data_IF_383242977710
#
_entry.id   IF_383242977710
#
_cell.length_a   1.000
_cell.length_b   1.000
_cell.length_c   1.000
_cell.angle_alpha   90.00
_cell.angle_beta   90.00
_cell.angle_gamma   90.00
#
_symmetry.space_group_name_H-M   'P 1'
#
loop_
_entity.id
_entity.type
_entity.pdbx_description
1 polymer ?
#
# COMPACT_ATOMS: atom_id res chain seq x y z
N UNK A 1 -35.53 -0.54 -24.45
CA UNK A 1 -34.72 -1.28 -23.62
C UNK A 1 -33.71 -2.51 -24.85
N UNK A 2 -32.91 -2.43 -24.71
CA UNK A 2 -32.32 -3.44 -25.21
C UNK A 2 -31.90 -4.73 -24.19
N UNK A 3 -32.67 -6.03 -24.04
CA UNK A 3 -32.60 -7.07 -23.66
C UNK A 3 -31.61 -8.15 -24.15
N UNK A 4 -29.96 -7.25 -24.26
CA UNK A 4 -28.85 -8.65 -25.03
C UNK A 4 -27.47 -8.98 -23.84
N UNK A 5 -27.56 -10.38 -24.85
CA UNK A 5 -25.93 -10.94 -23.72
C UNK A 5 -25.04 -9.26 -24.38
N UNK A 6 -24.18 -9.49 -24.06
CA UNK A 6 -22.88 -8.84 -24.31
C UNK A 6 -22.07 -9.40 -25.46
N UNK A 7 -21.31 -9.18 -26.43
CA UNK A 7 -21.67 -7.28 -26.98
C UNK A 7 -22.55 -7.01 -27.45
N UNK A 8 -23.35 -5.76 -27.00
CA UNK A 8 -24.03 -5.14 -28.15
C UNK A 8 -23.95 -4.30 -29.09
N UNK A 9 -24.24 -4.51 -30.57
CA UNK A 9 -23.55 -3.87 -31.30
C UNK A 9 -25.34 -2.70 -32.03
N UNK A 10 -25.13 -1.50 -32.04
CA UNK A 10 -25.51 -0.79 -32.15
C UNK A 10 -25.78 -0.15 -33.48
N UNK A 11 -25.86 -0.40 -34.59
CA UNK A 11 -25.38 -0.45 -36.07
C UNK A 11 -26.45 1.10 -36.22
N UNK A 12 -25.46 1.69 -37.57
CA UNK A 12 -26.20 2.89 -38.15
C UNK A 12 -26.90 4.09 -37.20
N UNK A 13 -25.68 5.05 -36.60
CA UNK A 13 -26.12 5.74 -35.46
C UNK A 13 -25.34 7.41 -35.99
N UNK A 14 -26.31 8.19 -36.42
CA UNK A 14 -26.17 9.28 -36.69
C UNK A 14 -24.53 9.97 -36.10
N UNK A 15 -23.99 10.83 -36.46
CA UNK A 15 -23.45 11.20 -35.77
C UNK A 15 -23.40 12.07 -34.65
N UNK A 16 -22.73 12.17 -33.25
CA UNK A 16 -23.37 13.52 -32.39
C UNK A 16 -23.13 12.56 -31.26
N UNK A 17 -23.93 12.96 -30.14
CA UNK A 17 -23.50 12.91 -28.58
C UNK A 17 -24.63 11.87 -28.15
N UNK A 18 -24.59 10.84 -27.39
CA UNK A 18 -25.67 9.77 -26.91
C UNK A 18 -25.41 9.29 -25.58
N UNK A 19 -26.45 9.58 -24.62
CA UNK A 19 -26.05 9.23 -23.39
C UNK A 19 -26.38 7.88 -23.35
N UNK A 20 -25.74 6.63 -23.02
CA UNK A 20 -26.06 5.18 -22.90
C UNK A 20 -26.25 4.81 -21.39
N UNK A 21 -27.07 4.45 -21.37
CA UNK A 21 -27.34 4.00 -20.06
C UNK A 21 -27.84 2.67 -20.06
N UNK A 22 -27.07 1.66 -18.78
CA UNK A 22 -27.20 0.17 -18.42
C UNK A 22 -27.49 0.27 -16.96
N UNK A 23 -29.31 -0.83 -17.08
CA UNK A 23 -29.76 -1.08 -15.78
C UNK A 23 -29.46 -2.83 -15.91
N UNK A 24 -29.60 -3.08 -14.52
CA UNK A 24 -29.40 -4.58 -14.35
C UNK A 24 -29.71 -4.65 -12.65
N UNK A 25 -30.50 -5.58 -12.70
CA UNK A 25 -31.43 -5.99 -11.35
C UNK A 25 -30.37 -5.56 -10.23
N UNK A 26 -30.47 -4.83 -8.78
CA UNK A 26 -29.83 -5.09 -7.78
C UNK A 26 -28.24 -4.41 -7.78
N UNK A 27 -28.38 -3.49 -9.05
CA UNK A 27 -27.00 -2.46 -9.46
C UNK A 27 -27.47 -1.43 -9.97
N UNK A 28 -26.56 -0.24 -9.35
CA UNK A 28 -26.29 1.22 -9.77
C UNK A 28 -26.38 1.21 -11.06
N UNK A 29 -27.90 1.97 -11.97
CA UNK A 29 -27.54 2.68 -13.39
C UNK A 29 -26.46 3.23 -13.46
N UNK A 30 -25.89 2.61 -14.45
CA UNK A 30 -24.50 3.18 -14.77
C UNK A 30 -25.00 4.12 -16.23
N UNK A 31 -24.78 5.50 -16.48
CA UNK A 31 -24.28 6.52 -17.11
C UNK A 31 -22.73 7.08 -18.03
N UNK A 32 -23.44 7.26 -19.54
CA UNK A 32 -22.19 7.99 -19.84
C UNK A 32 -22.57 8.30 -21.01
N UNK A 33 -21.89 9.53 -21.41
CA UNK A 33 -22.31 10.44 -22.73
C UNK A 33 -21.14 9.97 -23.64
N UNK A 34 -21.36 9.71 -25.52
CA UNK A 34 -20.54 9.32 -25.54
C UNK A 34 -20.77 10.04 -27.12
N UNK A 35 -19.88 10.31 -27.89
CA UNK A 35 -19.54 10.97 -28.89
C UNK A 35 -19.50 10.13 -30.14
N UNK A 36 -20.37 10.17 -30.39
CA UNK A 36 -20.14 9.23 -32.51
C UNK A 36 -19.84 9.92 -33.68
N UNK A 37 -18.73 9.65 -34.40
CA UNK A 37 -18.02 10.61 -35.62
C UNK A 37 -18.84 9.78 -36.68
N UNK A 38 -18.49 10.19 -37.68
CA UNK A 38 -18.67 9.59 -39.06
C UNK A 38 -17.89 8.70 -39.46
N UNK A 39 -18.19 7.69 -39.60
CA UNK A 39 -17.32 6.39 -40.42
C UNK A 39 -16.67 5.81 -39.34
N UNK A 40 -16.49 6.33 -37.94
CA UNK A 40 -15.77 5.50 -37.37
C UNK A 40 -16.72 4.58 -36.11
N UNK A 41 -16.08 3.62 -35.89
CA UNK A 41 -17.32 2.66 -35.16
C UNK A 41 -16.61 3.45 -32.79
N UNK A 42 -17.22 3.68 -32.34
CA UNK A 42 -17.24 3.95 -30.92
C UNK A 42 -17.40 2.67 -30.28
N UNK A 43 -15.99 2.27 -29.02
CA UNK A 43 -16.13 1.06 -28.56
C UNK A 43 -16.52 1.25 -27.13
N UNK A 44 -17.05 0.73 -26.20
CA UNK A 44 -17.14 1.29 -24.83
C UNK A 44 -16.80 -0.17 -24.10
N UNK A 45 -15.89 0.27 -23.33
CA UNK A 45 -15.13 -1.22 -22.48
C UNK A 45 -15.09 -0.70 -20.86
N UNK A 46 -14.71 -1.95 -20.30
CA UNK A 46 -14.56 -2.12 -18.71
C UNK A 46 -15.78 -1.24 -18.22
N UNK A 47 -16.84 -1.71 -18.67
CA UNK A 47 -17.85 -1.26 -17.83
C UNK A 47 -18.01 -1.72 -16.46
N UNK A 48 -18.33 -1.32 -15.48
CA UNK A 48 -18.29 -2.28 -14.00
C UNK A 48 -19.85 -1.00 -13.68
N UNK A 49 -20.98 -2.71 -13.07
CA UNK A 49 -22.07 -2.02 -12.66
C UNK A 49 -21.31 -2.29 -10.90
N UNK A 50 -21.64 -1.07 -10.01
CA UNK A 50 -22.08 -1.55 -8.11
C UNK A 50 -23.23 -1.99 -8.19
N UNK A 51 -23.26 -3.17 -7.36
CA UNK A 51 -24.48 -3.23 -6.40
C UNK A 51 -25.38 -2.21 -5.74
N UNK A 52 -26.34 -1.80 -6.16
CA UNK A 52 -27.00 -1.09 -5.41
C UNK A 52 -27.07 -1.64 -3.60
N UNK A 53 -26.84 -2.52 -3.12
CA UNK A 53 -26.96 -3.02 -1.64
C UNK A 53 -25.40 -3.58 -1.69
N UNK A 54 -24.40 -2.98 -0.87
CA UNK A 54 -23.08 -3.84 -0.13
C UNK A 54 -23.94 -4.87 0.77
N UNK A 55 -23.55 -5.95 0.83
CA UNK A 55 -24.02 -6.70 2.14
C UNK A 55 -23.25 -6.46 2.75
N UNK A 56 -23.94 -5.74 4.20
CA UNK A 56 -23.37 -5.34 5.41
C UNK A 56 -22.61 -6.23 6.17
N UNK A 57 -21.67 -6.86 6.23
CA UNK A 57 -21.39 -7.85 7.14
C UNK A 57 -20.88 -7.14 8.68
N UNK A 58 -21.88 -7.75 9.80
CA UNK A 58 -21.46 -7.31 11.10
C UNK A 58 -20.56 -8.01 11.45
N UNK A 59 -19.42 -7.40 11.77
CA UNK A 59 -18.12 -8.30 12.87
C UNK A 59 -19.02 -8.57 14.54
N UNK A 60 -19.48 -8.58 14.33
CA UNK A 60 -20.15 -9.19 15.52
C UNK A 60 -19.25 -9.09 16.96
N UNK A 61 -18.09 -9.63 17.10
CA UNK A 61 -17.23 -9.41 17.97
C UNK A 61 -16.70 -8.17 18.24
N UNK A 62 -16.52 -7.19 17.60
CA UNK A 62 -16.27 -5.46 17.54
C UNK A 62 -16.58 -4.90 18.13
N UNK A 63 -16.99 -4.40 19.62
CA UNK A 63 -17.76 -3.75 19.86
C UNK A 63 -17.30 -2.25 20.71
N UNK A 64 -15.93 -1.94 19.68
CA UNK A 64 -15.49 -1.07 19.91
C UNK A 64 -15.37 0.28 19.08
N UNK A 65 -14.66 1.09 19.53
CA UNK A 65 -14.73 2.03 18.56
C UNK A 65 -13.70 1.92 17.41
N UNK A 66 -13.72 1.79 16.34
CA UNK A 66 -12.86 1.60 14.82
C UNK A 66 -12.38 3.16 14.76
N UNK A 67 -10.95 3.33 14.93
CA UNK A 67 -10.34 4.50 14.51
C UNK A 67 -9.33 4.76 12.72
N UNK A 68 -9.00 2.92 12.52
CA UNK A 68 -8.13 3.17 11.61
C UNK A 68 -8.45 1.55 10.80
N UNK A 69 -8.78 1.90 9.55
CA UNK A 69 -9.00 0.48 8.48
C UNK A 69 -7.96 0.89 7.47
N UNK A 70 -7.13 -0.08 7.30
CA UNK A 70 -6.09 -0.61 6.24
C UNK A 70 -6.73 -2.37 5.28
N UNK A 71 -6.08 -2.22 4.20
CA UNK A 71 -6.38 -3.55 3.71
C UNK A 71 -4.97 -3.64 3.02
N UNK A 72 -4.22 -5.05 3.06
CA UNK A 72 -3.28 -5.89 2.81
C UNK A 72 -3.50 -5.31 0.73
N UNK A 73 -2.11 -6.01 0.11
CA UNK A 73 -1.87 -5.79 -1.17
C UNK A 73 -2.85 -6.22 -2.19
N UNK A 74 -3.12 -7.01 -1.59
CA UNK A 74 -3.86 -8.45 -2.51
C UNK A 74 -5.43 -8.27 -1.97
N UNK A 75 -5.93 -7.64 -1.04
CA UNK A 75 -7.42 -7.38 -0.34
C UNK A 75 -7.66 -8.66 0.35
N UNK A 76 -6.79 -9.93 1.23
CA UNK A 76 -6.94 -10.87 1.20
C UNK A 76 -7.49 -10.87 2.87
N UNK A 77 -6.35 -9.29 3.37
CA UNK A 77 -6.73 -9.41 4.88
C UNK A 77 -6.95 -7.58 5.38
N UNK A 78 -7.47 -7.45 6.02
CA UNK A 78 -7.73 -5.80 6.29
C UNK A 78 -7.23 -5.83 8.28
N UNK A 79 -6.22 -4.73 8.63
CA UNK A 79 -5.56 -4.47 9.59
C UNK A 79 -6.96 -3.67 10.13
N UNK A 80 -7.84 -3.69 10.99
CA UNK A 80 -8.43 -2.38 12.45
C UNK A 80 -7.77 -2.49 13.66
N UNK A 81 -7.50 -0.97 13.18
CA UNK A 81 -7.22 -0.22 14.77
C UNK A 81 -8.47 -0.10 15.30
N UNK A 82 -8.42 0.00 16.65
CA UNK A 82 -9.85 0.19 17.56
C UNK A 82 -8.68 0.81 18.96
N UNK A 83 -9.50 2.11 19.43
CA UNK A 83 -9.15 2.75 20.57
C UNK A 83 -10.61 2.91 21.77
N UNK A 84 -9.42 2.97 23.11
CA UNK A 84 -10.69 2.85 24.22
C UNK A 84 -9.59 3.21 25.03
N UNK A 85 -9.63 4.55 26.21
CA UNK A 85 -9.47 4.90 27.25
C UNK A 85 -7.36 5.10 26.67
N UNK A 86 -7.05 5.64 25.73
CA UNK A 86 -5.11 5.79 25.21
C UNK A 86 -5.01 3.95 25.14
N UNK A 87 -5.96 2.55 24.93
CA UNK A 87 -5.63 1.41 24.56
C UNK A 87 -5.72 1.28 23.54
N UNK A 88 -5.09 1.29 22.48
CA UNK A 88 -4.75 0.66 21.13
C UNK A 88 -4.84 -0.92 20.81
N UNK A 89 -6.27 -1.47 19.91
CA UNK A 89 -5.84 -3.02 19.93
C UNK A 89 -5.72 -2.87 18.34
N UNK A 90 -5.23 -4.02 17.83
CA UNK A 90 -5.02 -4.21 16.39
C UNK A 90 -5.55 -5.41 15.77
N UNK A 91 -6.64 -5.86 15.25
CA UNK A 91 -7.12 -6.92 15.03
C UNK A 91 -6.53 -7.13 12.80
N UNK A 92 -6.49 -8.22 12.91
CA UNK A 92 -6.47 -8.70 11.61
C UNK A 92 -7.83 -9.44 11.16
N UNK A 93 -8.22 -9.01 9.86
CA UNK A 93 -9.69 -9.67 9.86
C UNK A 93 -9.10 -10.38 8.06
N UNK A 94 -9.35 -11.65 7.78
CA UNK A 94 -9.26 -12.37 7.21
C UNK A 94 -10.28 -12.42 5.87
N UNK A 95 -10.60 -11.75 4.70
CA UNK A 95 -11.96 -11.55 4.21
C UNK A 95 -12.12 -12.94 3.66
N UNK A 96 -11.20 -13.89 3.58
CA UNK A 96 -11.99 -15.49 2.91
C UNK A 96 -12.26 -16.24 3.95
N UNK A 97 -11.95 -16.37 4.70
CA UNK A 97 -11.82 -17.11 5.90
C UNK A 97 -13.09 -16.44 7.21
N UNK A 98 -13.06 -15.62 7.09
CA UNK A 98 -14.07 -14.17 8.13
C UNK A 98 -13.37 -14.30 9.55
N UNK A 99 -12.15 -14.74 9.33
CA UNK A 99 -11.47 -14.80 10.83
C UNK A 99 -10.98 -13.19 11.73
N UNK A 100 -11.24 -12.95 12.43
CA UNK A 100 -10.47 -12.00 13.23
C UNK A 100 -9.97 -12.03 14.20
N UNK A 101 -9.05 -12.51 14.31
CA UNK A 101 -7.54 -12.20 15.41
C UNK A 101 -6.93 -10.64 15.88
N UNK A 102 -6.98 -11.03 17.12
CA UNK A 102 -6.31 -9.72 18.17
C UNK A 102 -4.22 -10.03 17.37
N UNK A 103 -4.21 -9.19 17.35
CA UNK A 103 -2.24 -8.98 16.70
C UNK A 103 -1.56 -7.86 18.02
N UNK A 104 -2.03 -6.80 18.48
CA UNK A 104 -1.23 -6.92 19.86
C UNK A 104 -2.73 -5.60 20.43
N UNK A 105 -1.99 -5.30 21.79
CA UNK A 105 -2.56 -4.37 22.89
C UNK A 105 -1.74 -3.23 23.00
N UNK A 106 -2.10 -2.30 23.07
CA UNK A 106 -0.72 -1.29 23.70
C UNK A 106 -1.84 0.04 24.21
N UNK A 107 -0.90 0.40 25.84
CA UNK A 107 -1.24 1.49 25.73
C UNK A 107 -0.23 2.73 25.89
N UNK A 108 -1.09 3.50 24.79
CA UNK A 108 0.00 4.90 23.93
C UNK A 108 -0.75 5.93 24.13
N UNK A 109 -0.22 7.66 24.51
CA UNK A 109 -0.70 8.22 23.83
C UNK A 109 -0.95 8.72 22.32
N UNK A 110 0.36 8.30 21.46
CA UNK A 110 0.30 8.11 20.47
C UNK A 110 0.07 7.27 19.68
N UNK A 111 -1.39 7.24 18.80
CA UNK A 111 -1.79 6.49 18.02
C UNK A 111 -0.94 5.20 17.23
N UNK A 112 -0.75 4.01 17.24
CA UNK A 112 0.32 2.93 16.56
C UNK A 112 -0.28 3.30 14.93
N UNK A 113 1.14 3.78 14.17
CA UNK A 113 1.03 3.30 12.85
C UNK A 113 0.81 2.31 12.34
N UNK A 114 -0.02 1.75 11.24
CA UNK A 114 0.21 0.77 10.44
C UNK A 114 0.66 0.94 8.80
N UNK A 115 1.17 -0.11 8.25
CA UNK A 115 1.83 0.10 7.08
C UNK A 115 1.92 -1.10 6.56
N UNK A 116 1.09 -1.13 5.49
CA UNK A 116 1.03 -2.68 4.91
C UNK A 116 1.91 -3.46 3.89
N UNK A 117 2.93 -3.64 3.37
CA UNK A 117 3.62 -3.87 2.53
C UNK A 117 2.87 -3.77 1.47
N UNK A 118 3.74 -3.49 0.44
CA UNK A 118 3.02 -2.48 -0.89
C UNK A 118 3.00 -4.03 -2.21
N UNK A 119 3.47 -5.09 -2.22
CA UNK A 119 3.53 -6.05 -2.23
C UNK A 119 3.96 -7.41 -1.81
N UNK A 120 3.39 -7.73 -0.74
CA UNK A 120 3.03 -8.76 0.38
C UNK A 120 2.22 -8.38 1.31
N UNK A 121 1.73 -9.92 1.89
CA UNK A 121 0.74 -10.50 3.08
C UNK A 121 1.60 -9.41 4.39
N UNK A 122 2.55 -8.94 4.34
CA UNK A 122 3.12 -8.73 5.36
C UNK A 122 2.67 -7.40 6.08
N UNK A 123 2.98 -6.68 7.42
CA UNK A 123 2.63 -5.24 7.82
C UNK A 123 3.63 -5.03 8.98
N UNK A 124 3.78 -3.45 9.31
CA UNK A 124 4.38 -2.84 10.25
C UNK A 124 3.58 -2.34 10.83
N UNK A 125 3.56 -2.58 12.54
CA UNK A 125 2.80 -1.95 13.31
C UNK A 125 4.04 -1.18 14.13
N UNK A 126 4.03 0.56 13.41
CA UNK A 126 5.24 1.03 14.12
C UNK A 126 4.31 1.59 15.86
N UNK A 127 4.92 1.43 17.29
CA UNK A 127 4.54 2.32 18.13
C UNK A 127 5.71 3.01 18.76
N UNK A 128 5.26 3.68 19.59
CA UNK A 128 6.16 5.17 20.40
C UNK A 128 5.41 5.15 22.00
N UNK A 129 6.19 4.71 22.45
CA UNK A 129 5.91 4.42 24.19
C UNK A 129 7.20 4.91 24.78
N UNK A 130 7.51 6.11 25.43
CA UNK A 130 8.18 6.56 26.44
C UNK A 130 9.11 6.93 25.47
N UNK A 131 9.24 7.90 24.51
CA UNK A 131 10.03 8.09 23.90
C UNK A 131 10.82 6.64 22.66
N UNK A 132 10.49 5.32 23.14
CA UNK A 132 10.58 4.12 22.76
C UNK A 132 9.95 3.70 21.22
N UNK A 133 10.44 3.98 20.04
CA UNK A 133 9.84 3.43 19.09
C UNK A 133 10.31 1.72 18.72
N UNK A 134 8.95 1.40 18.78
CA UNK A 134 9.08 -0.25 18.17
C UNK A 134 8.24 -0.64 16.72
N UNK A 135 8.99 -1.45 15.99
CA UNK A 135 8.44 -2.07 14.84
C UNK A 135 8.64 -3.13 14.75
N UNK A 136 7.15 -3.35 15.07
CA UNK A 136 6.22 -4.82 14.45
C UNK A 136 6.61 -5.34 13.23
N UNK A 137 7.36 -6.05 12.75
CA UNK A 137 7.14 -6.80 11.58
C UNK A 137 6.28 -8.21 11.58
N UNK A 138 5.28 -8.61 10.75
CA UNK A 138 3.87 -9.49 10.70
C UNK A 138 3.85 -10.22 9.52
N UNK A 139 3.90 -11.19 9.67
CA UNK A 139 3.29 -12.13 8.31
C UNK A 139 1.44 -12.17 8.71
N UNK A 140 0.84 -11.54 7.75
CA UNK A 140 -0.71 -12.01 7.89
C UNK A 140 -1.12 -13.47 8.12
N UNK A 141 -0.26 -14.38 7.13
CA UNK A 141 -0.54 -15.25 6.68
C UNK A 141 -0.50 -16.23 7.38
N UNK A 142 0.69 -16.08 8.73
CA UNK A 142 1.15 -16.73 9.59
C UNK A 142 1.50 -15.83 10.50
N UNK A 143 0.64 -15.88 11.71
CA UNK A 143 1.51 -14.70 12.40
C UNK A 143 1.97 -15.30 13.75
N UNK A 144 2.60 -16.08 13.62
CA UNK A 144 3.93 -16.57 14.59
C UNK A 144 4.88 -16.26 14.09
N UNK A 145 5.21 -15.82 13.30
CA UNK A 145 6.15 -15.01 11.98
C UNK A 145 6.01 -13.75 12.75
N UNK A 146 6.56 -13.37 13.25
CA UNK A 146 6.41 -11.88 13.74
C UNK A 146 7.61 -11.78 14.46
N UNK A 147 8.45 -10.56 14.38
CA UNK A 147 9.44 -9.96 14.87
C UNK A 147 9.34 -8.30 15.45
N UNK A 148 9.63 -7.74 16.39
CA UNK A 148 9.55 -7.07 17.01
C UNK A 148 11.18 -6.59 17.21
N UNK A 149 10.98 -5.04 16.49
CA UNK A 149 12.70 -4.45 16.89
C UNK A 149 12.20 -2.86 17.84
N UNK A 150 13.25 -2.38 18.38
CA UNK A 150 12.64 -1.49 19.31
C UNK A 150 14.15 -0.24 19.47
N UNK A 151 14.24 0.77 18.80
CA UNK A 151 15.28 1.69 18.37
C UNK A 151 14.20 2.86 19.90
N UNK A 152 15.74 3.85 20.31
CA UNK A 152 15.35 4.97 21.27
C UNK A 152 15.09 6.10 21.00
N UNK A 153 15.50 5.93 19.34
CA UNK A 153 15.63 7.40 18.46
C UNK A 153 14.74 7.08 17.24
N UNK A 154 13.70 8.33 16.63
CA UNK A 154 13.02 7.71 15.40
C UNK A 154 13.60 7.67 14.46
N UNK A 155 13.42 6.49 14.05
CA UNK A 155 13.59 5.95 12.35
C UNK A 155 12.84 6.07 11.67
N UNK A 156 13.28 6.46 10.31
CA UNK A 156 12.64 6.20 9.13
C UNK A 156 12.73 4.41 8.93
N UNK A 157 11.83 4.34 7.70
CA UNK A 157 11.76 3.07 7.21
C UNK A 157 11.15 3.02 5.49
N UNK A 158 11.56 2.01 5.05
CA UNK A 158 11.04 2.11 3.34
C UNK A 158 10.63 0.59 3.26
N UNK A 159 9.62 0.38 2.66
CA UNK A 159 9.68 -1.32 2.60
C UNK A 159 10.69 -1.55 1.11
N UNK A 160 11.40 -2.69 0.92
CA UNK A 160 11.84 -2.65 0.14
C UNK A 160 11.56 -3.84 -1.06
N UNK A 161 11.19 -3.71 -2.58
CA UNK A 161 10.94 -3.84 -3.44
C UNK A 161 11.46 -5.22 -4.01
N UNK A 162 10.50 -5.98 -4.90
CA UNK A 162 11.10 -6.95 -5.12
C UNK A 162 12.29 -7.93 -4.89
N UNK A 163 11.78 -8.24 -3.38
CA UNK A 163 12.71 -9.12 -2.31
C UNK A 163 11.52 -10.56 -2.26
N UNK A 164 12.56 -11.69 -2.26
CA UNK A 164 11.98 -12.90 -2.43
C UNK A 164 11.37 -13.14 -0.53
N UNK A 165 12.05 -12.51 0.24
CA UNK A 165 11.43 -12.12 1.60
C UNK A 165 11.15 -11.36 1.98
N UNK A 166 9.95 -10.57 2.33
CA UNK A 166 9.48 -9.46 2.72
C UNK A 166 10.83 -8.81 3.84
N UNK A 167 11.56 -7.60 3.29
CA UNK A 167 12.10 -6.48 4.35
C UNK A 167 12.12 -5.44 4.05
N UNK A 168 12.70 -4.29 5.41
CA UNK A 168 12.83 -3.09 5.28
C UNK A 168 14.06 -2.86 5.10
N UNK A 169 14.53 -1.36 4.89
CA UNK A 169 15.28 -0.68 4.72
C UNK A 169 15.42 0.22 5.64
N UNK A 170 15.60 0.07 7.38
CA UNK A 170 15.61 1.33 8.11
C UNK A 170 16.91 2.19 8.27
N UNK A 171 16.42 3.36 8.26
CA UNK A 171 17.78 4.36 8.86
C UNK A 171 17.56 4.76 10.08
N UNK A 172 19.07 4.39 10.70
CA UNK A 172 19.22 4.65 12.48
C UNK A 172 19.75 6.08 11.74
N UNK A 173 20.44 6.71 12.80
CA UNK A 173 21.39 7.68 13.18
C UNK A 173 22.79 7.27 12.27
N UNK A 174 22.94 6.44 12.24
CA UNK A 174 24.37 6.17 12.13
C UNK A 174 24.42 5.66 10.81
N UNK A 175 23.31 4.49 10.38
CA UNK A 175 23.42 3.56 9.40
C UNK A 175 22.35 3.48 8.59
N UNK A 176 22.06 2.57 7.34
CA UNK A 176 21.03 2.30 6.32
C UNK A 176 20.86 0.68 6.94
N UNK A 177 19.93 0.08 7.64
CA UNK A 177 19.97 -1.69 7.57
C UNK A 177 19.00 -1.87 7.31
N UNK A 178 19.28 -3.32 6.37
CA UNK A 178 18.35 -4.33 6.28
C UNK A 178 18.10 -5.18 7.13
N UNK A 179 16.31 -5.23 7.56
CA UNK A 179 15.67 -5.51 8.37
C UNK A 179 14.84 -6.80 7.40
N UNK A 180 15.12 -8.19 8.12
CA UNK A 180 13.92 -9.22 7.10
C UNK A 180 13.33 -9.87 8.42
N UNK A 181 11.99 -10.59 8.39
CA UNK A 181 11.35 -11.15 8.91
C UNK A 181 12.36 -12.36 9.23
N UNK A 182 12.80 -12.91 8.88
CA UNK A 182 13.65 -14.15 9.75
C UNK A 182 14.74 -13.99 10.19
N UNK A 183 14.97 -12.85 10.70
CA UNK A 183 15.60 -12.41 11.37
C UNK A 183 16.72 -11.24 10.97
N UNK A 184 17.66 -10.98 11.85
CA UNK A 184 18.76 -9.45 11.26
C UNK A 184 19.57 -10.54 10.42
N UNK A 185 19.85 -9.53 9.09
CA UNK A 185 20.69 -9.44 8.48
C UNK A 185 21.63 -8.14 8.52
N UNK A 186 22.36 -7.84 9.47
CA UNK A 186 22.74 -6.40 9.50
C UNK A 186 23.79 -6.04 8.07
N UNK A 187 23.16 -5.85 7.12
CA UNK A 187 24.11 -5.48 5.92
C UNK A 187 24.24 -3.42 5.99
N UNK A 188 24.97 -3.42 7.17
CA UNK A 188 25.24 -1.93 7.32
C UNK A 188 25.63 -1.56 6.29
N UNK A 189 24.70 -0.70 5.22
CA UNK A 189 25.04 -0.60 3.87
C UNK A 189 25.75 0.64 3.62
N UNK A 190 25.51 1.90 4.44
CA UNK A 190 25.91 2.89 4.62
C UNK A 190 26.65 3.88 5.93
N UNK A 191 27.40 4.81 5.80
CA UNK A 191 27.78 5.92 6.65
C UNK A 191 26.82 6.98 6.54
N UNK A 192 26.72 7.52 8.18
CA UNK A 192 25.88 8.67 8.55
C UNK A 192 25.21 9.70 8.24
N UNK A 193 25.55 10.63 6.99
CA UNK A 193 25.74 11.57 6.45
C UNK A 193 24.73 11.37 5.25
N UNK A 194 23.85 10.33 5.25
CA UNK A 194 22.61 10.37 3.93
C UNK A 194 20.92 11.07 4.39
N UNK A 195 20.72 11.92 3.66
CA UNK A 195 19.07 12.58 4.67
C UNK A 195 18.72 12.29 3.50
N UNK A 196 18.95 11.61 2.15
CA UNK A 196 17.66 11.53 1.78
C UNK A 196 18.65 9.90 0.72
N UNK A 197 16.96 9.19 0.57
CA UNK A 197 17.50 7.52 0.13
C UNK A 197 16.07 7.13 -0.44
N UNK A 198 16.56 6.03 -1.16
CA UNK A 198 15.41 5.16 -1.89
C UNK A 198 15.64 3.52 -1.43
N UNK A 199 14.87 2.52 -1.71
CA UNK A 199 15.34 1.61 -1.30
C UNK A 199 14.33 0.58 -2.85
N UNK A 200 15.34 0.27 -3.13
CA UNK A 200 14.39 -0.06 -4.86
C UNK A 200 14.38 -1.51 -4.69
N UNK A 201 15.58 -2.85 -4.05
CA UNK A 201 15.51 -4.09 -3.76
C UNK A 201 16.22 -4.08 -2.40
N UNK A 202 16.54 -5.56 -2.58
CA UNK A 202 17.33 -6.11 -1.08
C UNK A 202 18.56 -5.93 -1.15
N UNK A 203 19.20 -5.39 -2.58
CA UNK A 203 20.99 -5.22 -2.69
C UNK A 203 20.96 -3.90 -3.60
N UNK A 204 19.58 -3.07 -3.64
CA UNK A 204 20.07 -2.09 -4.51
C UNK A 204 19.35 -0.91 -3.84
N UNK A 205 20.31 0.38 -2.67
CA UNK A 205 19.96 1.09 -2.19
C UNK A 205 20.43 2.49 -2.64
N UNK A 206 19.72 3.48 -2.77
CA UNK A 206 20.05 4.86 -3.90
C UNK A 206 19.77 5.76 -2.83
N UNK A 207 21.07 6.37 -2.81
CA UNK A 207 21.22 7.38 -1.96
C UNK A 207 21.05 8.80 -2.98
N UNK A 208 20.31 10.43 -2.64
CA UNK A 208 20.15 11.65 -3.32
C UNK A 208 20.60 12.84 -2.83
N UNK A 209 21.68 13.77 -3.33
CA UNK A 209 21.54 15.14 -2.94
C UNK A 209 21.59 16.33 -3.79
N UNK A 210 21.19 16.68 -4.07
CA UNK A 210 20.59 17.76 -4.94
C UNK A 210 20.34 17.09 -6.30
N UNK A 211 21.39 16.80 -7.53
CA UNK A 211 21.07 16.56 -8.56
C UNK A 211 21.95 14.86 -8.92
N UNK A 212 22.80 14.67 -7.55
CA UNK A 212 23.59 13.87 -8.13
C UNK A 212 23.02 12.15 -7.31
N UNK A 213 22.71 11.21 -8.03
CA UNK A 213 21.70 9.94 -7.41
C UNK A 213 22.98 9.28 -7.18
N UNK A 214 23.16 8.09 -6.46
CA UNK A 214 24.10 7.39 -5.81
C UNK A 214 23.77 6.00 -5.83
N UNK A 215 24.27 4.71 -6.45
CA UNK A 215 24.34 3.42 -6.02
C UNK A 215 25.42 3.09 -5.90
N UNK A 216 25.86 2.47 -4.66
CA UNK A 216 26.97 2.27 -4.74
C UNK A 216 28.17 2.93 -4.96
N UNK A 217 28.99 2.32 -5.46
CA UNK A 217 30.12 3.86 -6.85
C UNK A 217 29.55 4.25 -7.31
N UNK A 218 28.72 3.75 -7.76
CA UNK A 218 28.39 4.83 -9.47
C UNK A 218 27.55 6.02 -9.05
N UNK A 219 27.76 6.76 -9.95
CA UNK A 219 26.97 8.28 -9.58
C UNK A 219 26.44 8.35 -10.99
N UNK A 220 24.97 9.08 -11.05
CA UNK A 220 24.20 9.54 -12.05
C UNK A 220 24.18 11.32 -11.57
N UNK A 221 24.17 12.03 -12.84
CA UNK A 221 24.01 13.12 -12.82
C UNK A 221 22.62 13.40 -13.74
N UNK A 222 21.35 14.25 -12.54
CA UNK A 222 20.46 14.51 -12.94
C UNK A 222 20.07 15.43 -13.55
N UNK A 223 19.00 16.04 -14.67
CA UNK A 223 19.23 17.45 -15.64
C UNK A 223 18.32 18.66 -13.92
N UNK A 224 17.53 17.93 -13.00
CA UNK A 224 16.93 18.90 -11.63
C UNK A 224 17.25 18.49 -10.34
N UNK A 225 17.27 19.18 -9.38
CA UNK A 225 17.44 19.15 -7.70
C UNK A 225 16.16 18.12 -7.52
N UNK A 226 16.84 16.73 -7.00
CA UNK A 226 15.89 15.67 -6.90
C UNK A 226 15.34 16.13 -5.22
N UNK A 227 13.88 16.28 -5.42
CA UNK A 227 12.84 16.23 -3.85
C UNK A 227 13.00 14.63 -3.50
N UNK A 228 12.44 14.14 -4.36
CA UNK A 228 12.15 12.75 -3.94
C UNK A 228 12.05 11.56 -5.15
N UNK A 229 12.42 10.48 -4.74
CA UNK A 229 12.46 9.22 -5.74
C UNK A 229 10.58 8.43 -5.90
N UNK A 230 10.43 8.70 -6.85
CA UNK A 230 9.01 8.09 -6.98
C UNK A 230 9.14 6.17 -7.29
N UNK A 231 10.16 5.84 -8.51
CA UNK A 231 10.39 4.44 -8.56
C UNK A 231 11.57 4.85 -9.45
N UNK A 232 12.43 3.70 -9.19
CA UNK A 232 13.44 3.47 -10.14
C UNK A 232 13.47 1.60 -10.54
N UNK A 233 13.69 1.71 -12.11
CA UNK A 233 13.91 0.61 -12.63
C UNK A 233 15.45 0.25 -13.63
N UNK A 234 15.28 -0.78 -14.35
CA UNK A 234 16.55 -1.28 -15.06
C UNK A 234 16.58 -0.39 -16.33
N UNK A 235 15.94 0.80 -16.76
CA UNK A 235 15.69 1.30 -17.96
C UNK A 235 15.23 2.82 -17.69
N UNK A 236 14.50 3.01 -16.47
CA UNK A 236 14.39 4.78 -16.07
C UNK A 236 14.11 4.81 -14.10
N UNK A 237 14.36 6.38 -14.12
CA UNK A 237 14.50 7.05 -13.05
C UNK A 237 13.21 7.72 -12.92
N UNK A 238 12.04 7.91 -12.00
CA UNK A 238 11.03 9.06 -11.77
C UNK A 238 11.15 9.14 -10.50
N UNK A 239 11.41 10.96 -10.46
CA UNK A 239 11.70 11.67 -9.39
C UNK A 239 10.49 12.87 -9.87
N UNK A 240 10.83 13.37 -8.47
CA UNK A 240 9.89 14.93 -8.22
C UNK A 240 11.40 15.76 -7.84
N UNK A 241 10.92 16.70 -8.92
CA UNK A 241 12.30 17.73 -8.90
C UNK A 241 11.57 19.25 -8.48
#
# INVERSE_FOLDING_TARGET
PLNKNLPIYLPNRAPGTYTIKLTAEGYRDWEKDINIESKRTTYIKDIILFKESVPVQILKNLDKRIIDLQGSFDGGYITILTEEDNIFETYIYNTENKNLTSLSRIKAIVKPKIDWSPFSNYLIIETVVNKKQSLQILDATNQDNSKVYTYTSPTEYQWAKNTFLPSIYLQTKETIQLLTTNGEQDISLVSSTISNWFAENQNNLWTYEGKILTNGDTKYNLEDDVINIIDINNSRIIYQA
#
